data_IF_515409909961
#
_entry.id   IF_515409909961
#
_cell.length_a   1.000
_cell.length_b   1.000
_cell.length_c   1.000
_cell.angle_alpha   90.00
_cell.angle_beta   90.00
_cell.angle_gamma   90.00
#
_symmetry.space_group_name_H-M   'P 1'
#
loop_
_entity.id
_entity.type
_entity.pdbx_description
1 polymer ?
#
# COMPACT_ATOMS: atom_id res chain seq x y z
N UNK A 1 28.09 15.63 -10.29
CA UNK A 1 27.68 14.80 -11.20
C UNK A 1 26.66 13.46 -10.26
N UNK A 2 25.64 14.11 -10.45
CA UNK A 2 24.35 13.03 -10.27
C UNK A 2 23.59 12.01 -11.18
N UNK A 3 24.64 10.86 -10.51
CA UNK A 3 24.10 9.52 -11.56
C UNK A 3 22.68 9.43 -11.29
N UNK A 4 22.55 8.91 -12.79
CA UNK A 4 21.01 9.06 -12.89
C UNK A 4 20.02 7.92 -12.17
N UNK A 5 19.26 8.85 -11.13
CA UNK A 5 18.26 8.37 -10.13
C UNK A 5 16.87 7.67 -10.29
N UNK A 6 16.95 7.64 -11.47
CA UNK A 6 15.39 6.50 -11.91
C UNK A 6 15.72 5.02 -11.44
N UNK A 7 16.72 4.02 -10.90
CA UNK A 7 17.21 2.85 -11.09
C UNK A 7 16.75 2.51 -9.74
N UNK A 8 16.34 3.01 -8.78
CA UNK A 8 16.10 2.64 -7.45
C UNK A 8 14.98 2.32 -6.81
N UNK A 9 13.81 2.85 -7.69
CA UNK A 9 12.60 2.75 -7.19
C UNK A 9 12.10 1.21 -6.48
N UNK A 10 11.26 1.35 -5.30
CA UNK A 10 10.32 0.56 -4.60
C UNK A 10 9.23 0.69 -4.84
N UNK A 11 7.94 0.22 -5.29
CA UNK A 11 6.51 0.28 -5.76
C UNK A 11 5.93 0.00 -4.86
N UNK A 12 5.26 0.73 -4.02
CA UNK A 12 4.26 0.46 -2.72
C UNK A 12 2.89 0.28 -3.51
N UNK A 13 2.16 -0.88 -3.70
CA UNK A 13 0.88 -0.60 -4.40
C UNK A 13 -0.03 -0.76 -3.41
N UNK A 14 -1.00 -0.20 -2.12
CA UNK A 14 -1.78 -0.70 -1.68
C UNK A 14 -3.52 0.12 -2.35
N UNK A 15 -4.06 -1.17 -1.72
CA UNK A 15 -5.57 -0.66 -2.02
C UNK A 15 -6.41 -1.47 -0.84
N UNK A 16 -7.38 -0.96 -0.63
CA UNK A 16 -8.49 -1.22 0.62
C UNK A 16 -9.92 -2.05 0.14
N UNK A 17 -10.39 -3.19 0.10
CA UNK A 17 -11.56 -3.93 -0.34
C UNK A 17 -12.78 -3.73 0.67
N UNK A 18 -14.10 -4.35 0.65
CA UNK A 18 -14.95 -4.58 1.05
C UNK A 18 -15.55 -5.65 0.99
N UNK A 19 -16.44 -6.83 1.50
CA UNK A 19 -16.83 -7.33 1.88
C UNK A 19 -18.77 -7.22 1.41
N UNK A 20 -19.36 -7.27 0.47
CA UNK A 20 -20.64 -6.62 0.37
C UNK A 20 -22.02 -7.36 1.44
N UNK A 21 -21.41 -8.47 1.26
CA UNK A 21 -22.04 -9.47 2.11
C UNK A 21 -22.16 -9.18 3.93
N UNK A 22 -20.87 -8.86 4.64
CA UNK A 22 -20.67 -9.17 5.59
C UNK A 22 -20.27 -7.51 6.15
N UNK A 23 -19.95 -6.63 4.93
CA UNK A 23 -19.41 -5.48 5.10
C UNK A 23 -18.16 -5.60 6.23
N UNK A 24 -17.49 -6.45 5.71
CA UNK A 24 -16.24 -6.56 6.52
C UNK A 24 -14.68 -5.73 5.64
N UNK A 25 -14.11 -5.41 6.09
CA UNK A 25 -13.12 -4.46 4.91
C UNK A 25 -11.65 -4.90 5.34
N UNK A 26 -11.20 -5.13 4.69
CA UNK A 26 -9.67 -5.41 4.60
C UNK A 26 -8.49 -4.66 3.63
N UNK A 27 -7.42 -4.51 3.86
CA UNK A 27 -6.78 -4.13 2.84
C UNK A 27 -5.85 -4.81 2.22
N UNK A 28 -4.90 -4.42 1.32
CA UNK A 28 -3.71 -5.36 1.04
C UNK A 28 -2.89 -4.51 0.06
N UNK A 29 -1.24 -5.11 0.24
CA UNK A 29 -0.80 -4.35 -1.04
C UNK A 29 0.72 -5.24 -1.22
N UNK A 30 1.28 -4.72 -2.21
CA UNK A 30 2.63 -5.30 -2.80
C UNK A 30 3.40 -4.57 -3.36
N UNK A 31 4.82 -4.93 -2.66
CA UNK A 31 6.13 -3.87 -3.06
C UNK A 31 6.91 -4.72 -4.50
N UNK A 32 7.18 -3.81 -5.63
CA UNK A 32 7.06 -4.65 -6.65
C UNK A 32 8.47 -3.69 -6.46
N UNK A 33 9.88 -3.69 -7.28
CA UNK A 33 10.99 -3.51 -7.76
C UNK A 33 10.49 -2.49 -9.34
N UNK A 34 11.78 -2.04 -9.59
CA UNK A 34 11.63 -0.84 -10.88
C UNK A 34 11.15 -1.74 -12.12
N UNK A 35 11.45 -3.29 -12.19
CA UNK A 35 11.08 -3.73 -13.27
C UNK A 35 9.57 -4.50 -13.38
N UNK A 36 9.26 -4.08 -11.94
CA UNK A 36 7.85 -5.22 -12.00
C UNK A 36 7.90 -6.31 -11.37
N UNK A 37 8.88 -6.44 -10.58
CA UNK A 37 9.16 -7.80 -10.23
C UNK A 37 8.71 -8.05 -9.10
N UNK A 38 8.54 -9.35 -8.32
CA UNK A 38 7.44 -9.12 -7.06
C UNK A 38 8.65 -9.03 -6.38
N UNK A 39 8.05 -7.93 -4.97
CA UNK A 39 9.53 -8.18 -3.73
C UNK A 39 8.40 -9.34 -2.92
N UNK A 40 7.02 -8.33 -2.13
CA UNK A 40 6.35 -8.91 -1.62
C UNK A 40 5.22 -8.54 -1.38
N UNK A 41 4.29 -9.39 -1.62
CA UNK A 41 2.83 -9.00 -0.78
C UNK A 41 2.24 -9.12 0.75
N UNK A 42 1.27 -8.13 1.05
CA UNK A 42 0.89 -8.34 2.62
C UNK A 42 -0.90 -7.95 2.34
N UNK A 43 -1.33 -8.46 3.15
CA UNK A 43 -3.06 -8.14 3.63
C UNK A 43 -3.30 -8.11 5.19
N UNK A 44 -4.46 -7.91 5.38
CA UNK A 44 -4.64 -7.44 6.83
C UNK A 44 -6.30 -7.30 6.86
N UNK A 45 -6.83 -8.52 7.79
CA UNK A 45 -8.56 -8.01 7.43
C UNK A 45 -8.91 -6.39 9.02
N UNK A 46 -9.30 -6.20 8.63
CA UNK A 46 -9.57 -4.80 9.40
C UNK A 46 -11.16 -5.14 10.06
N UNK A 47 -12.17 -6.25 9.91
CA UNK A 47 -13.48 -5.76 10.36
C UNK A 47 -14.17 -5.00 9.61
N UNK A 48 -14.87 -4.18 10.65
CA UNK A 48 -16.39 -3.22 10.18
C UNK A 48 -15.54 -2.10 10.41
N UNK A 49 -15.12 -1.31 9.20
CA UNK A 49 -14.48 -0.02 8.89
C UNK A 49 -15.10 0.52 7.80
N UNK A 50 -14.47 1.57 7.42
CA UNK A 50 -15.01 2.27 6.47
C UNK A 50 -13.82 2.06 5.59
N UNK A 51 -13.84 1.85 4.02
CA UNK A 51 -12.93 1.37 3.13
C UNK A 51 -12.08 2.05 2.92
N UNK A 52 -12.48 3.60 3.09
CA UNK A 52 -11.42 4.53 2.82
C UNK A 52 -10.18 4.32 3.92
N UNK A 53 -10.58 3.79 5.38
CA UNK A 53 -9.74 3.59 6.77
C UNK A 53 -8.74 2.51 5.87
N UNK A 54 -9.33 1.68 5.59
CA UNK A 54 -8.39 0.11 4.61
C UNK A 54 -7.26 0.83 3.95
N UNK A 55 -7.91 1.97 3.04
CA UNK A 55 -6.68 2.01 1.91
C UNK A 55 -5.81 2.98 2.57
N UNK A 56 -5.95 3.82 3.64
CA UNK A 56 -5.12 4.66 4.59
C UNK A 56 -4.15 3.60 5.49
N UNK A 57 -5.04 2.84 5.85
CA UNK A 57 -4.08 1.40 6.81
C UNK A 57 -3.21 0.76 6.01
N UNK A 58 -3.64 -0.11 4.30
CA UNK A 58 -2.24 -0.40 3.74
C UNK A 58 -1.03 0.26 3.34
N UNK A 59 -1.42 2.13 3.30
CA UNK A 59 0.05 2.71 3.28
C UNK A 59 0.35 2.53 4.33
N UNK A 60 -0.38 2.84 5.41
CA UNK A 60 0.24 2.69 6.87
C UNK A 60 1.71 1.63 6.87
N UNK A 61 0.94 0.26 6.91
CA UNK A 61 1.48 -0.95 7.36
C UNK A 61 2.89 -1.15 5.94
N UNK A 62 2.29 -1.27 4.71
CA UNK A 62 3.43 -1.02 3.10
C UNK A 62 4.39 -0.36 4.07
N UNK A 63 4.31 1.20 4.61
CA UNK A 63 5.42 2.37 4.69
C UNK A 63 5.87 1.59 5.80
N UNK A 64 5.35 0.84 6.86
CA UNK A 64 6.38 0.08 8.10
C UNK A 64 6.84 -0.56 7.28
N UNK A 65 6.79 -1.98 6.33
CA UNK A 65 7.79 -2.90 6.21
C UNK A 65 8.43 -1.85 4.97
N UNK A 66 8.59 -0.96 4.07
CA UNK A 66 9.45 -0.15 3.89
C UNK A 66 10.93 0.13 4.25
N UNK A 67 10.13 0.95 5.46
CA UNK A 67 10.91 1.31 6.28
C UNK A 67 12.23 -0.04 7.24
N UNK A 68 11.30 -1.09 7.46
CA UNK A 68 11.61 -2.58 7.99
C UNK A 68 12.50 -2.85 7.15
N UNK A 69 12.38 -3.17 5.66
CA UNK A 69 13.45 -3.22 5.21
C UNK A 69 14.32 -2.34 4.28
N UNK A 70 14.83 -1.09 4.77
CA UNK A 70 15.53 -0.26 4.80
C UNK A 70 15.53 0.16 3.02
N UNK A 71 14.42 0.34 2.59
CA UNK A 71 14.32 1.06 1.53
C UNK A 71 14.05 2.44 1.34
N UNK A 72 14.58 3.51 0.92
CA UNK A 72 14.66 4.94 0.81
C UNK A 72 14.18 5.40 -0.22
N UNK A 73 13.77 4.90 -1.59
CA UNK A 73 13.48 5.46 -2.52
C UNK A 73 11.85 4.54 -3.08
N UNK A 74 10.88 5.60 -2.58
CA UNK A 74 9.44 4.82 -2.79
C UNK A 74 8.46 5.83 -3.81
N UNK A 75 8.04 5.22 -4.49
CA UNK A 75 6.87 5.36 -5.23
C UNK A 75 5.52 4.35 -4.50
N UNK A 76 4.65 5.80 -4.08
CA UNK A 76 3.41 5.55 -2.98
C UNK A 76 2.34 5.24 -4.18
N UNK A 77 1.81 4.06 -4.36
CA UNK A 77 0.50 4.15 -5.67
C UNK A 77 -0.92 3.66 -4.72
N UNK A 78 -1.97 3.93 -5.24
CA UNK A 78 -3.36 3.67 -4.60
C UNK A 78 -4.35 4.31 -5.46
N UNK A 79 -5.26 3.75 -5.83
CA UNK A 79 -6.50 3.91 -6.81
C UNK A 79 -7.07 4.80 -5.99
N UNK A 80 -6.87 5.32 -4.86
CA UNK A 80 -7.77 6.33 -4.22
C UNK A 80 -7.19 7.45 -4.57
N UNK A 81 -7.46 8.48 -4.96
CA UNK A 81 -7.34 9.90 -4.96
C UNK A 81 -7.17 10.50 -3.56
N UNK A 82 -8.63 10.50 -3.35
CA UNK A 82 -8.77 11.20 -1.46
C UNK A 82 -8.31 10.72 -0.55
N UNK A 83 -7.46 9.23 -0.38
CA UNK A 83 -6.49 8.72 0.63
C UNK A 83 -5.54 9.38 0.04
N UNK A 84 -4.59 9.38 -0.94
CA UNK A 84 -3.42 10.07 -1.29
C UNK A 84 -3.36 11.51 -1.15
N UNK A 85 -4.95 12.12 -1.58
CA UNK A 85 -4.87 13.48 -1.23
C UNK A 85 -4.65 14.41 0.64
N UNK A 86 -5.66 13.13 1.75
CA UNK A 86 -5.44 13.17 2.51
C UNK A 86 -4.22 12.74 3.60
N UNK A 87 -3.16 12.44 3.18
CA UNK A 87 -2.33 11.72 3.43
C UNK A 87 -1.29 13.22 2.88
N UNK A 88 -1.30 13.82 1.66
CA UNK A 88 -0.70 15.11 1.36
C UNK A 88 -0.77 16.54 1.93
N UNK A 89 -1.97 16.75 1.69
CA UNK A 89 -2.60 17.60 2.40
C UNK A 89 -2.12 17.85 4.17
N UNK A 90 -1.99 16.88 4.43
CA UNK A 90 -1.87 16.48 5.69
C UNK A 90 -0.43 17.09 6.47
N UNK A 91 0.71 17.29 5.30
CA UNK A 91 1.90 18.20 5.55
C UNK A 91 1.62 19.43 5.69
N UNK A 92 0.52 20.27 4.80
CA UNK A 92 0.05 22.02 4.87
C UNK A 92 -0.80 21.76 6.56
N UNK A 93 -1.55 21.27 6.30
CA UNK A 93 -2.33 21.06 7.57
C UNK A 93 -2.38 20.08 8.73
N UNK A 94 -2.30 20.58 9.75
CA UNK A 94 -2.29 19.88 10.92
C UNK A 94 -3.45 18.53 11.06
N UNK A 95 -3.37 17.47 10.61
CA UNK A 95 -4.51 16.39 10.30
C UNK A 95 -4.98 16.34 11.38
N UNK A 96 -6.05 15.92 11.72
CA UNK A 96 -6.86 15.14 12.95
C UNK A 96 -6.56 13.66 13.49
N UNK A 97 -6.57 13.13 11.89
CA UNK A 97 -5.87 11.61 12.03
C UNK A 97 -4.71 11.45 13.04
N UNK A 98 -4.80 10.35 13.52
CA UNK A 98 -3.50 10.02 13.86
C UNK A 98 -2.66 9.04 13.25
N UNK A 99 -3.68 7.86 12.24
CA UNK A 99 -2.86 7.30 11.21
C UNK A 99 -2.11 8.41 10.17
N UNK A 100 -2.76 9.12 9.74
CA UNK A 100 -2.13 10.02 8.67
C UNK A 100 -1.23 10.91 9.45
N UNK A 101 -1.31 11.08 10.92
CA UNK A 101 0.34 11.85 11.23
C UNK A 101 1.56 10.53 11.48
N UNK A 102 0.86 9.08 11.70
CA UNK A 102 1.62 8.43 11.54
C UNK A 102 2.39 7.90 10.29
N UNK A 103 1.76 8.07 9.31
CA UNK A 103 2.00 7.80 7.63
C UNK A 103 2.96 8.82 7.54
N UNK A 104 2.56 10.46 7.88
CA UNK A 104 3.39 11.43 7.48
C UNK A 104 5.30 11.35 8.25
N UNK A 105 4.94 10.92 9.50
CA UNK A 105 6.16 10.47 10.29
C UNK A 105 7.00 9.41 9.66
N UNK A 106 6.53 8.36 9.04
CA UNK A 106 7.56 7.80 8.14
C UNK A 106 7.92 8.24 7.14
N UNK A 107 7.23 9.13 6.75
CA UNK A 107 7.33 9.46 5.26
C UNK A 107 8.61 10.50 5.12
N UNK A 108 8.85 10.99 6.33
CA UNK A 108 10.11 12.15 6.94
C UNK A 108 11.18 11.12 7.31
N UNK A 109 11.28 10.08 7.31
CA UNK A 109 12.54 9.30 7.15
C UNK A 109 12.65 8.25 6.29
N UNK A 110 12.19 8.89 5.06
CA UNK A 110 11.93 8.14 3.66
C UNK A 110 12.97 8.78 3.14
N UNK A 111 14.18 8.77 2.67
CA UNK A 111 14.72 9.82 1.84
C UNK A 111 14.63 10.26 0.41
N UNK A 112 13.64 9.48 -0.02
CA UNK A 112 12.64 9.73 -1.46
C UNK A 112 11.72 9.08 -1.58
N UNK A 113 10.39 9.70 -2.09
CA UNK A 113 9.18 9.63 -1.84
C UNK A 113 8.33 10.12 -2.79
N UNK A 114 7.24 10.06 -3.46
CA UNK A 114 6.30 10.58 -4.66
C UNK A 114 5.01 9.29 -3.87
N UNK A 115 3.58 10.07 -4.42
CA UNK A 115 2.28 10.17 -4.59
C UNK A 115 2.52 9.54 -5.88
N UNK A 116 1.75 8.62 -6.61
CA UNK A 116 1.02 8.56 -7.94
C UNK A 116 -0.37 7.64 -7.47
N UNK A 117 -1.22 8.33 -8.64
CA UNK A 117 -2.59 7.76 -8.50
C UNK A 117 -2.54 6.73 -9.83
N UNK A 118 -2.82 6.06 -9.51
CA UNK A 118 -3.50 4.61 -10.60
C UNK A 118 -4.99 4.38 -10.68
N UNK A 119 -5.01 4.00 -11.94
CA UNK A 119 -6.10 3.50 -12.22
C UNK A 119 -6.66 1.88 -11.65
N UNK A 120 -7.87 1.73 -11.08
CA UNK A 120 -7.92 0.36 -10.34
C UNK A 120 -7.72 -0.80 -11.53
N UNK A 121 -7.84 -0.73 -12.73
CA UNK A 121 -7.48 -1.77 -13.93
C UNK A 121 -6.61 -2.37 -13.76
N UNK A 122 -5.35 -1.37 -13.63
CA UNK A 122 -4.34 -1.77 -13.55
C UNK A 122 -3.41 -2.19 -12.44
N UNK A 123 -4.45 -2.11 -11.50
CA UNK A 123 -3.90 -2.39 -9.72
C UNK A 123 -4.52 -4.06 -9.26
N UNK A 124 -4.70 -4.91 -10.35
CA UNK A 124 -5.56 -6.47 -10.19
C UNK A 124 -5.05 -7.12 -9.19
N UNK A 125 -3.60 -7.03 -8.94
CA UNK A 125 -2.62 -7.74 -7.93
C UNK A 125 -2.95 -6.99 -6.33
N UNK A 126 -2.94 -5.72 -6.14
CA UNK A 126 -3.32 -5.47 -4.53
C UNK A 126 -4.80 -5.26 -4.19
N UNK A 127 -5.58 -5.43 -5.18
CA UNK A 127 -6.97 -5.63 -4.81
C UNK A 127 -7.33 -7.18 -4.47
N UNK A 128 -6.10 -8.58 -5.72
CA UNK A 128 -6.35 -9.64 -5.27
C UNK A 128 -6.18 -9.69 -3.95
N UNK A 129 -4.78 -9.28 -3.91
CA UNK A 129 -4.61 -9.29 -2.20
C UNK A 129 -5.05 -8.81 -0.82
N UNK A 130 -6.06 -7.80 -1.49
CA UNK A 130 -6.81 -7.47 0.05
C UNK A 130 -7.88 -8.45 0.24
N UNK A 131 -8.53 -8.84 -0.78
CA UNK A 131 -9.85 -9.96 -1.02
C UNK A 131 -9.59 -11.40 -0.69
N UNK A 132 -7.57 -11.69 -0.53
CA UNK A 132 -7.53 -12.88 0.30
C UNK A 132 -7.41 -12.69 1.89
N UNK A 133 -7.49 -11.38 2.11
CA UNK A 133 -7.22 -11.26 3.70
C UNK A 133 -9.15 -11.56 4.36
N UNK A 134 -10.02 -11.64 3.71
CA UNK A 134 -11.49 -11.98 4.20
C UNK A 134 -11.33 -13.49 5.12
N UNK A 135 -10.35 -14.73 4.32
CA UNK A 135 -10.82 -15.36 4.69
C UNK A 135 -10.06 -15.83 5.88
N UNK A 136 -9.35 -15.08 6.55
CA UNK A 136 -8.03 -14.91 7.46
C UNK A 136 -8.20 -14.19 8.46
N UNK A 137 -7.67 -14.01 9.60
CA UNK A 137 -8.02 -13.61 11.08
C UNK A 137 -6.83 -12.29 11.04
N UNK A 138 -7.43 -11.60 11.90
CA UNK A 138 -7.03 -9.70 11.93
C UNK A 138 -5.20 -9.43 12.63
N UNK A 139 -4.58 -10.59 11.61
CA UNK A 139 -3.18 -10.27 11.44
C UNK A 139 -2.27 -9.83 10.51
N UNK A 140 -1.53 -8.85 10.40
CA UNK A 140 -0.56 -8.62 9.20
C UNK A 140 -0.21 -9.90 8.33
N UNK A 141 -0.09 -10.09 7.04
CA UNK A 141 -0.19 -11.68 6.66
C UNK A 141 0.92 -10.92 5.03
N UNK A 142 2.09 -11.43 5.41
CA UNK A 142 3.12 -11.54 4.43
C UNK A 142 3.13 -12.11 3.60
N UNK A 143 3.37 -11.95 1.90
CA UNK A 143 3.14 -12.95 0.79
C UNK A 143 4.45 -12.98 0.25
N UNK A 144 5.32 -13.61 0.43
CA UNK A 144 6.81 -13.56 0.27
C UNK A 144 6.84 -13.87 -1.04
N UNK A 145 6.48 -15.23 -1.85
CA UNK A 145 6.47 -15.41 -3.24
C UNK A 145 5.16 -15.29 -3.73
N UNK A 146 4.89 -14.69 -5.20
CA UNK A 146 3.88 -14.78 -6.04
C UNK A 146 3.21 -16.12 -6.12
N UNK A 147 1.63 -16.10 -5.44
CA UNK A 147 1.11 -16.98 -5.98
C UNK A 147 1.23 -17.56 -7.21
N UNK A 148 1.30 -19.15 -7.69
CA UNK A 148 1.63 -19.82 -8.75
C UNK A 148 0.32 -19.52 -9.92
N UNK A 149 -0.92 -19.44 -9.33
CA UNK A 149 -1.85 -19.17 -10.34
C UNK A 149 -2.22 -17.56 -10.54
N UNK A 150 -0.87 -16.59 -10.24
CA UNK A 150 -1.06 -15.49 -10.73
C UNK A 150 -0.45 -15.25 -11.91
N UNK A 151 0.88 -16.15 -11.59
CA UNK A 151 1.78 -16.01 -12.54
C UNK A 151 1.27 -16.27 -13.77
N UNK A 152 0.05 -17.08 -13.85
CA UNK A 152 -0.74 -17.45 -15.22
C UNK A 152 -0.99 -16.29 -15.71
N UNK A 153 -0.95 -14.92 -15.41
CA UNK A 153 -1.95 -13.93 -15.42
C UNK A 153 -1.20 -12.56 -15.91
N UNK A 154 -0.06 -13.14 -15.45
CA UNK A 154 0.54 -11.91 -16.49
C UNK A 154 1.18 -11.80 -17.34
#
# INVERSE_FOLDING_TARGET
MFANEEGYWIYLNSDGAMKLDSEMTAFGGVLRDRHGGWILGFNKSLGHYLVFNAKVWGVLDGLMIIQSRNYDVVVIRSDSQEALKAIDDSFSKNSSSVLVKRIQQLLMNIGRWKFEHIPREEYVEADRIAKLAFDKNERLRLVEDIPLDWIKLM
#
